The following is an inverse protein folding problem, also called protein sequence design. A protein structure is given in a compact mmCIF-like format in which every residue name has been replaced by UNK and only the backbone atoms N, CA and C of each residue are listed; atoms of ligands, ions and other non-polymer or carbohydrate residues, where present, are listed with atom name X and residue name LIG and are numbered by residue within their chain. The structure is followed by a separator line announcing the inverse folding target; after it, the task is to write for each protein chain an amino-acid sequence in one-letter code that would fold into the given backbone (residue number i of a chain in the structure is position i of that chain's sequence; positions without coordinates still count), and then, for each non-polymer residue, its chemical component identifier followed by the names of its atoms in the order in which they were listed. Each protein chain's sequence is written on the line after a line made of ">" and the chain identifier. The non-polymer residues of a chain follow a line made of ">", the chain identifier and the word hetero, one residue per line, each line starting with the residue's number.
data_IF_381785151454
#
_entry.id   IF_381785151454
#
_cell.length_a   1.000
_cell.length_b   1.000
_cell.length_c   1.000
_cell.angle_alpha   90.00
_cell.angle_beta   90.00
_cell.angle_gamma   90.00
#
_symmetry.space_group_name_H-M   'P 1'
#
loop_
_entity.id
_entity.type
_entity.pdbx_description
1 polymer ?
#
# COMPACT_ATOMS: atom_id res chain seq x y z
N UNK A 1 -6.09 35.25 -35.93
CA UNK A 1 -5.05 35.01 -34.94
C UNK A 1 -5.56 34.91 -33.49
N UNK A 2 -5.77 33.62 -32.94
CA UNK A 2 -6.05 33.46 -31.37
C UNK A 2 -4.92 34.14 -30.53
N UNK A 3 -4.26 34.70 -30.04
CA UNK A 3 -3.17 34.64 -28.92
C UNK A 3 -3.49 33.09 -28.28
N UNK A 4 -2.35 32.63 -27.90
CA UNK A 4 -2.33 31.49 -27.28
C UNK A 4 -1.18 31.60 -26.26
N UNK A 5 -1.95 32.27 -24.97
CA UNK A 5 -1.38 33.25 -23.73
C UNK A 5 -1.59 31.34 -23.03
N UNK A 6 -0.55 30.37 -22.54
CA UNK A 6 -0.33 29.67 -21.89
C UNK A 6 0.78 30.12 -21.04
N UNK A 7 0.23 30.36 -19.39
CA UNK A 7 1.10 30.71 -18.31
C UNK A 7 1.56 29.53 -17.82
N UNK A 8 2.78 29.21 -17.79
CA UNK A 8 3.27 28.25 -16.99
C UNK A 8 2.77 28.04 -15.48
N UNK A 9 2.22 26.75 -15.00
CA UNK A 9 1.36 27.01 -13.62
C UNK A 9 2.85 26.75 -12.91
N UNK A 10 2.88 27.47 -11.88
CA UNK A 10 3.81 27.60 -11.08
C UNK A 10 3.77 26.88 -9.88
N UNK A 11 4.04 25.94 -9.62
CA UNK A 11 3.39 25.27 -8.66
C UNK A 11 4.69 25.58 -7.02
N UNK A 12 4.06 26.73 -6.40
CA UNK A 12 4.68 27.15 -5.13
C UNK A 12 4.83 25.83 -4.21
N UNK A 13 6.21 25.59 -4.42
CA UNK A 13 6.34 24.37 -3.01
C UNK A 13 6.70 24.96 -1.85
N UNK A 14 6.40 25.93 -1.62
CA UNK A 14 7.20 26.42 0.38
C UNK A 14 6.03 26.12 1.10
N UNK A 15 5.12 25.96 0.87
CA UNK A 15 3.78 25.21 1.76
C UNK A 15 4.01 23.89 1.73
N UNK A 16 4.65 23.30 1.20
CA UNK A 16 4.87 21.50 1.45
C UNK A 16 5.14 21.08 2.60
N UNK A 17 4.45 20.42 3.36
CA UNK A 17 4.11 20.13 5.01
C UNK A 17 5.83 19.02 5.35
N UNK A 18 6.40 18.79 4.26
CA UNK A 18 7.56 17.84 4.32
C UNK A 18 8.30 18.76 5.25
N UNK A 19 8.47 19.86 5.45
CA UNK A 19 9.42 20.88 5.87
C UNK A 19 9.25 20.74 7.02
N UNK A 20 8.28 20.38 8.06
CA UNK A 20 7.92 20.01 9.10
C UNK A 20 8.52 18.71 9.71
N UNK A 21 8.92 17.66 8.92
CA UNK A 21 9.53 16.46 8.86
C UNK A 21 10.92 16.62 9.01
N UNK A 22 11.92 17.65 8.31
CA UNK A 22 13.21 17.33 8.28
C UNK A 22 13.85 17.94 9.63
N UNK A 23 13.19 17.98 10.50
CA UNK A 23 14.30 18.52 12.20
C UNK A 23 14.15 17.05 12.76
N UNK A 24 13.42 16.30 12.55
CA UNK A 24 14.40 14.52 13.74
C UNK A 24 15.62 14.23 12.84
N UNK A 25 16.72 14.58 13.03
CA UNK A 25 17.88 14.84 12.38
C UNK A 25 18.05 12.38 13.09
N UNK A 26 17.83 11.87 11.61
CA UNK A 26 18.50 10.31 11.98
C UNK A 26 20.15 10.59 12.59
N UNK A 27 19.83 9.64 13.14
CA UNK A 27 21.37 9.70 14.10
C UNK A 27 22.28 8.84 12.80
N UNK A 28 23.46 9.67 12.11
CA UNK A 28 24.65 9.03 11.48
C UNK A 28 24.89 8.00 12.25
N UNK A 29 24.44 6.54 12.15
CA UNK A 29 25.49 5.26 12.91
C UNK A 29 25.79 4.36 12.03
N UNK A 30 27.36 4.22 11.68
CA UNK A 30 27.68 3.76 10.53
C UNK A 30 27.39 2.27 11.66
N UNK A 31 26.93 1.75 11.16
CA UNK A 31 26.52 0.25 11.97
C UNK A 31 26.74 -1.08 10.27
N UNK A 32 27.62 -1.91 10.22
CA UNK A 32 28.10 -2.49 9.72
C UNK A 32 26.96 -3.44 9.19
N UNK A 33 26.63 -3.50 7.50
CA UNK A 33 25.03 -3.91 7.52
C UNK A 33 24.83 -5.32 7.60
N UNK A 34 25.93 -6.31 8.21
CA UNK A 34 25.38 -7.83 8.04
C UNK A 34 25.14 -8.54 9.48
N UNK A 35 25.23 -7.57 10.39
CA UNK A 35 24.31 -8.02 11.68
C UNK A 35 22.97 -7.44 12.34
N UNK A 36 22.50 -6.63 11.77
CA UNK A 36 21.49 -5.99 12.06
C UNK A 36 20.10 -5.90 11.27
N UNK A 37 20.25 -6.78 10.36
CA UNK A 37 19.06 -6.71 9.72
C UNK A 37 17.98 -8.35 9.79
N UNK A 38 18.66 -9.06 10.64
CA UNK A 38 17.49 -9.99 11.27
C UNK A 38 17.00 -9.59 12.53
N UNK A 39 17.30 -8.64 13.19
CA UNK A 39 16.97 -8.53 14.54
C UNK A 39 15.41 -7.38 13.84
N UNK A 40 15.45 -6.69 12.98
CA UNK A 40 14.45 -6.06 12.04
C UNK A 40 13.53 -6.36 11.47
N UNK A 41 14.00 -7.30 10.46
CA UNK A 41 12.70 -8.66 9.69
C UNK A 41 12.39 -9.18 10.85
N UNK A 42 12.83 -9.53 11.99
CA UNK A 42 12.40 -10.27 13.34
C UNK A 42 11.19 -9.44 13.78
N UNK A 43 11.50 -8.22 14.12
CA UNK A 43 10.34 -7.91 14.78
C UNK A 43 9.32 -6.88 14.36
N UNK A 44 9.53 -6.84 12.47
CA UNK A 44 8.96 -6.55 11.78
C UNK A 44 7.55 -7.63 11.54
N UNK A 45 8.52 -9.07 11.43
CA UNK A 45 7.50 -10.57 11.71
C UNK A 45 6.58 -10.16 12.93
N UNK A 46 7.14 -9.92 14.09
CA UNK A 46 6.64 -10.41 15.62
C UNK A 46 5.36 -9.24 15.56
N UNK A 47 5.54 -7.83 15.18
CA UNK A 47 4.40 -7.27 15.47
C UNK A 47 3.59 -7.28 14.06
N UNK A 48 3.84 -7.65 12.79
CA UNK A 48 2.82 -8.22 12.31
C UNK A 48 1.76 -9.33 12.71
N UNK A 49 2.21 -10.18 13.27
CA UNK A 49 1.97 -11.18 14.02
C UNK A 49 1.03 -11.36 15.22
N UNK A 50 1.78 -10.27 16.01
CA UNK A 50 0.51 -9.63 16.94
C UNK A 50 -0.45 -8.74 16.56
N UNK A 51 -0.46 -8.02 15.34
CA UNK A 51 -1.01 -7.37 14.69
C UNK A 51 -2.47 -8.63 14.38
N UNK A 52 -2.20 -9.48 13.56
CA UNK A 52 -2.82 -10.49 13.23
C UNK A 52 -3.75 -11.11 14.04
N UNK A 53 -2.82 -11.29 14.94
CA UNK A 53 -3.10 -12.24 16.94
C UNK A 53 -4.54 -11.19 17.09
N UNK A 54 -3.92 -10.01 17.23
CA UNK A 54 -5.54 -8.91 18.21
C UNK A 54 -6.25 -8.84 16.88
N UNK A 55 -6.09 -8.56 15.71
CA UNK A 55 -7.27 -7.87 15.09
C UNK A 55 -8.02 -8.79 14.51
N UNK A 56 -7.92 -9.83 14.58
CA UNK A 56 -8.90 -11.68 14.23
C UNK A 56 -10.31 -10.99 15.02
N UNK A 57 -10.13 -10.46 15.96
CA UNK A 57 -11.76 -10.39 16.97
C UNK A 57 -11.96 -9.56 18.12
N UNK A 58 -12.35 -8.13 17.80
CA UNK A 58 -13.26 -8.10 16.90
C UNK A 58 -12.93 -7.29 15.50
N UNK A 59 -12.80 -7.48 14.51
CA UNK A 59 -12.72 -6.66 13.53
C UNK A 59 -11.86 -5.09 13.81
N UNK A 60 -11.03 -5.07 13.13
CA UNK A 60 -10.74 -3.39 13.22
C UNK A 60 -11.48 -2.36 12.12
N UNK A 61 -11.49 -1.58 13.37
CA UNK A 61 -12.80 -0.14 12.41
C UNK A 61 -11.54 0.26 11.44
N UNK A 62 -11.95 0.66 10.49
CA UNK A 62 -11.11 1.59 9.75
C UNK A 62 -12.09 1.56 8.51
N UNK A 63 -12.06 3.23 7.95
CA UNK A 63 -13.23 4.05 7.00
C UNK A 63 -11.81 3.71 5.95
N UNK A 64 -11.88 3.31 4.61
CA UNK A 64 -11.09 3.08 3.54
C UNK A 64 -12.24 3.46 2.09
N UNK A 65 -11.63 4.11 1.50
CA UNK A 65 -12.49 4.47 0.24
C UNK A 65 -11.29 3.86 -1.21
N UNK A 66 -11.76 3.54 -2.28
CA UNK A 66 -11.12 3.07 -3.13
C UNK A 66 -11.55 3.79 -4.55
N UNK A 67 -10.87 4.19 -5.43
CA UNK A 67 -10.99 5.07 -6.39
C UNK A 67 -11.25 4.21 -7.55
N UNK A 68 -11.84 3.58 -7.52
CA UNK A 68 -12.40 2.82 -9.55
C UNK A 68 -12.57 3.59 -10.28
N UNK A 69 -11.53 4.13 -10.97
CA UNK A 69 -11.73 5.47 -11.98
C UNK A 69 -12.81 4.59 -12.91
N UNK A 70 -13.58 5.47 -13.33
CA UNK A 70 -14.61 5.50 -14.66
C UNK A 70 -16.01 4.42 -13.81
N UNK A 71 -15.92 4.32 -12.52
CA UNK A 71 -16.49 3.70 -11.98
C UNK A 71 -17.64 4.28 -10.51
N UNK A 72 -16.59 4.62 -9.98
CA UNK A 72 -16.82 5.00 -8.80
C UNK A 72 -15.87 4.77 -7.48
N UNK A 73 -16.39 4.58 -6.38
CA UNK A 73 -15.92 4.78 -5.01
C UNK A 73 -16.33 3.59 -4.17
N UNK A 74 -15.45 2.30 -3.84
CA UNK A 74 -15.32 1.56 -3.36
C UNK A 74 -15.49 2.01 -1.38
N UNK A 75 -16.33 1.71 -0.77
CA UNK A 75 -15.99 2.00 0.49
C UNK A 75 -16.20 0.99 1.82
N UNK A 76 -14.92 0.80 2.31
CA UNK A 76 -14.90 -0.20 3.44
C UNK A 76 -15.06 0.38 4.83
N UNK A 77 -15.43 -0.64 5.59
CA UNK A 77 -15.32 0.21 7.15
C UNK A 77 -14.59 -0.81 8.27
N UNK A 78 -14.11 -1.77 7.88
CA UNK A 78 -13.20 -2.38 9.07
C UNK A 78 -12.02 -3.58 8.08
N UNK A 79 -10.87 -3.58 9.11
CA UNK A 79 -9.98 -4.68 8.59
C UNK A 79 -10.01 -5.66 9.29
N UNK A 80 -10.08 -6.96 8.39
CA UNK A 80 -10.54 -8.46 8.73
C UNK A 80 -9.46 -9.19 8.26
N UNK A 81 -9.30 -10.27 8.17
CA UNK A 81 -8.82 -11.62 7.84
C UNK A 81 -7.13 -11.49 7.80
N UNK A 82 -6.72 -10.62 9.02
CA UNK A 82 -5.03 -10.56 8.93
C UNK A 82 -4.32 -11.82 9.22
N UNK A 83 -3.50 -12.43 8.40
CA UNK A 83 -2.66 -13.68 8.25
C UNK A 83 -1.30 -13.04 7.87
N UNK A 84 -0.17 -13.87 8.53
CA UNK A 84 1.20 -13.90 8.61
C UNK A 84 1.72 -14.60 7.68
N UNK A 85 2.57 -14.69 6.36
CA UNK A 85 2.83 -15.74 5.70
C UNK A 85 4.33 -15.64 5.34
N UNK A 86 4.64 -17.04 6.03
CA UNK A 86 6.35 -16.75 5.56
C UNK A 86 6.58 -17.42 3.86
N UNK A 87 7.32 -16.19 3.14
CA UNK A 87 7.88 -16.60 1.67
C UNK A 87 9.03 -17.69 1.92
N UNK A 88 8.53 -19.00 0.97
CA UNK A 88 9.44 -20.22 1.41
C UNK A 88 10.76 -19.96 0.65
N UNK A 89 10.90 -19.25 -0.40
CA UNK A 89 11.85 -18.54 -1.24
C UNK A 89 11.92 -17.26 -1.75
N UNK A 90 13.19 -16.18 -1.26
CA UNK A 90 14.32 -17.00 -0.73
C UNK A 90 14.22 -17.19 1.02
N UNK A 91 14.95 -18.11 1.56
CA UNK A 91 14.87 -18.00 3.01
C UNK A 91 16.09 -16.95 4.07
N UNK A 92 15.61 -15.49 3.23
CA UNK A 92 16.28 -14.49 3.73
C UNK A 92 15.57 -13.99 5.31
N UNK A 93 14.48 -14.92 5.75
CA UNK A 93 13.05 -14.30 6.69
C UNK A 93 12.06 -13.40 6.17
N UNK A 94 12.06 -13.35 4.64
CA UNK A 94 10.89 -12.72 3.98
C UNK A 94 9.62 -12.88 4.48
N UNK A 95 8.63 -12.54 4.46
CA UNK A 95 6.98 -12.53 5.37
C UNK A 95 6.13 -11.71 3.92
N UNK A 96 5.04 -12.15 4.62
CA UNK A 96 3.93 -11.32 4.14
C UNK A 96 2.76 -10.91 4.97
N UNK A 97 2.12 -9.93 5.44
CA UNK A 97 0.89 -9.94 6.25
C UNK A 97 0.18 -9.31 5.10
N UNK A 98 -0.87 -10.52 5.04
CA UNK A 98 -2.12 -10.07 4.22
C UNK A 98 -3.17 -9.95 5.27
N UNK A 99 -4.30 -9.12 4.80
CA UNK A 99 -5.45 -8.70 4.86
C UNK A 99 -6.72 -7.71 4.41
N UNK A 100 -7.83 -8.06 4.74
CA UNK A 100 -9.10 -7.37 3.85
C UNK A 100 -9.43 -6.38 4.15
N UNK A 101 -9.89 -5.55 3.42
CA UNK A 101 -10.63 -4.40 3.79
C UNK A 101 -12.34 -4.55 3.56
N UNK A 102 -12.99 -4.75 4.34
CA UNK A 102 -14.51 -5.69 4.55
C UNK A 102 -15.22 -4.04 4.09
N UNK A 103 -16.11 -4.19 3.69
CA UNK A 103 -17.74 -3.16 3.77
C UNK A 103 -18.85 -3.45 3.96
N UNK A 104 -19.68 -2.84 3.63
CA UNK A 104 -21.18 -3.30 3.35
C UNK A 104 -22.05 -3.12 2.64
N UNK A 105 -22.13 -2.05 1.36
CA UNK A 105 -22.81 -1.68 0.36
C UNK A 105 -21.50 -2.00 -0.98
N UNK A 106 -22.30 -3.20 -1.84
CA UNK A 106 -21.86 -2.89 -2.86
C UNK A 106 -21.67 -2.25 -3.58
N UNK A 107 -21.26 -2.13 -4.47
CA UNK A 107 -20.99 -0.87 -5.64
C UNK A 107 -21.67 -1.41 -6.95
N UNK A 108 -22.33 -0.53 -7.34
CA UNK A 108 -23.17 -1.33 -8.53
C UNK A 108 -22.89 -0.14 -9.84
N UNK A 109 -22.32 -0.94 -10.80
CA UNK A 109 -22.10 0.13 -12.60
C UNK A 109 -22.99 -0.56 -13.70
N UNK A 110 -23.80 0.32 -14.24
CA UNK A 110 -24.47 0.33 -15.14
C UNK A 110 -23.68 0.21 -16.97
N UNK A 111 -22.80 -0.42 -17.09
CA UNK A 111 -21.91 -0.57 -18.57
C UNK A 111 -22.87 -0.04 -20.12
N UNK A 112 -22.67 1.18 -20.79
CA UNK A 112 -22.82 1.26 -21.36
C UNK A 112 -22.48 0.92 -22.90
N UNK A 113 -21.53 0.05 -22.64
CA UNK A 113 -21.44 -1.20 -23.98
C UNK A 113 -21.18 -2.21 -23.77
N UNK A 114 -20.61 -3.58 -24.57
CA UNK A 114 -20.24 -4.96 -24.02
C UNK A 114 -18.66 -4.54 -23.93
N UNK A 115 -18.34 -3.49 -24.62
CA UNK A 115 -16.47 -3.00 -24.85
C UNK A 115 -15.92 -2.78 -23.58
N UNK A 116 -16.87 -1.56 -23.25
CA UNK A 116 -16.69 -1.04 -21.89
C UNK A 116 -16.87 -2.11 -20.80
N UNK A 117 -18.18 -2.89 -20.99
CA UNK A 117 -17.91 -3.92 -19.82
C UNK A 117 -16.75 -5.06 -19.89
N UNK A 118 -16.02 -5.43 -20.95
CA UNK A 118 -15.57 -6.19 -21.01
C UNK A 118 -13.50 -5.72 -20.46
N UNK A 119 -13.74 -4.06 -20.69
CA UNK A 119 -12.41 -3.63 -19.88
C UNK A 119 -12.42 -3.05 -18.60
N UNK A 120 -13.90 -2.93 -18.27
CA UNK A 120 -14.06 -2.69 -17.04
C UNK A 120 -13.93 -3.96 -16.07
N UNK A 121 -14.17 -4.87 -16.31
CA UNK A 121 -14.41 -6.15 -15.64
C UNK A 121 -12.58 -6.47 -15.57
N UNK A 122 -12.15 -6.83 -16.53
CA UNK A 122 -10.24 -7.12 -16.82
C UNK A 122 -10.04 -5.78 -15.88
N UNK A 123 -9.96 -4.83 -15.86
CA UNK A 123 -9.11 -3.89 -14.72
C UNK A 123 -9.41 -4.36 -13.34
N UNK A 124 -10.92 -4.69 -12.89
CA UNK A 124 -11.51 -4.97 -11.82
C UNK A 124 -10.77 -6.21 -11.49
N UNK A 125 -10.71 -7.42 -11.66
CA UNK A 125 -9.72 -8.59 -11.81
C UNK A 125 -8.18 -8.62 -11.72
N UNK A 126 -7.50 -7.44 -12.46
CA UNK A 126 -6.35 -7.38 -12.27
C UNK A 126 -5.94 -6.39 -10.58
N UNK A 127 -6.96 -6.09 -10.12
CA UNK A 127 -6.99 -5.40 -8.72
C UNK A 127 -7.45 -6.63 -7.81
N UNK A 128 -7.83 -7.27 -8.03
CA UNK A 128 -8.30 -8.68 -6.98
C UNK A 128 -9.74 -8.53 -6.52
N UNK A 129 -10.34 -7.61 -7.39
CA UNK A 129 -11.84 -7.36 -6.80
C UNK A 129 -12.89 -8.38 -7.13
N UNK A 130 -13.84 -8.76 -6.18
CA UNK A 130 -14.66 -9.69 -6.47
C UNK A 130 -15.67 -8.97 -6.83
N UNK A 131 -16.32 -9.73 -8.59
CA UNK A 131 -17.26 -9.05 -9.40
C UNK A 131 -18.20 -9.77 -9.49
N UNK A 132 -19.53 -9.71 -9.42
CA UNK A 132 -20.80 -10.40 -9.73
C UNK A 132 -20.88 -9.46 -11.17
N UNK A 133 -21.43 -10.61 -12.60
CA UNK A 133 -21.27 -9.89 -13.42
C UNK A 133 -22.86 -10.11 -14.14
N UNK A 134 -23.87 -9.39 -14.32
CA UNK A 134 -25.38 -9.33 -14.49
C UNK A 134 -25.38 -9.30 -16.32
N UNK A 135 -25.39 -9.95 -17.38
CA UNK A 135 -25.91 -9.24 -18.40
C UNK A 135 -27.38 -9.70 -18.72
N UNK A 136 -28.37 -8.46 -19.30
CA UNK A 136 -29.34 -8.51 -19.77
C UNK A 136 -29.20 -8.44 -21.31
N UNK A 137 -30.23 -8.42 -21.83
CA UNK A 137 -30.83 -8.45 -23.34
C UNK A 137 -30.80 -6.28 -23.56
N UNK A 138 -30.77 -5.56 -22.73
CA UNK A 138 -30.31 -4.37 -22.31
C UNK A 138 -29.13 -3.87 -22.09
N UNK A 139 -28.86 -4.62 -21.09
CA UNK A 139 -27.73 -3.25 -20.50
C UNK A 139 -26.61 -4.94 -19.52
N UNK A 140 -25.52 -4.75 -19.24
CA UNK A 140 -24.50 -5.45 -18.77
C UNK A 140 -24.21 -4.37 -17.71
N UNK A 141 -24.21 -5.32 -16.20
CA UNK A 141 -23.63 -4.50 -15.17
C UNK A 141 -22.88 -5.02 -14.43
N UNK A 142 -21.94 -4.63 -13.35
CA UNK A 142 -21.01 -4.83 -12.81
C UNK A 142 -21.26 -4.86 -11.13
N UNK A 143 -21.48 -5.79 -10.36
CA UNK A 143 -21.68 -5.73 -8.55
C UNK A 143 -20.01 -5.83 -8.40
N UNK A 144 -19.70 -5.04 -7.83
CA UNK A 144 -18.58 -5.22 -6.83
C UNK A 144 -18.40 -5.25 -5.62
N UNK A 145 -18.01 -6.14 -4.93
CA UNK A 145 -18.20 -6.32 -3.18
C UNK A 145 -17.49 -5.53 -2.90
N UNK A 146 -17.87 -5.18 -1.68
CA UNK A 146 -16.95 -4.37 -0.63
C UNK A 146 -15.79 -5.29 -0.11
N UNK A 147 -15.01 -5.62 -1.16
CA UNK A 147 -13.81 -6.72 0.03
C UNK A 147 -12.86 -6.49 -1.25
N UNK A 148 -11.69 -5.81 -0.32
CA UNK A 148 -10.35 -5.88 -0.83
C UNK A 148 -9.48 -6.41 -0.32
N UNK A 149 -8.83 -7.33 -1.03
CA UNK A 149 -7.67 -8.07 -0.59
C UNK A 149 -6.27 -7.42 -1.02
N UNK A 150 -5.85 -7.11 0.12
CA UNK A 150 -4.75 -6.24 0.45
C UNK A 150 -3.40 -6.85 1.17
N UNK A 151 -2.01 -6.90 1.19
CA UNK A 151 -0.67 -7.26 1.75
C UNK A 151 0.31 -6.08 1.93
N UNK A 152 1.25 -6.60 2.42
CA UNK A 152 2.49 -5.90 2.66
C UNK A 152 3.80 -6.97 3.02
N UNK A 153 4.47 -6.84 1.96
CA UNK A 153 5.58 -8.06 2.09
C UNK A 153 6.92 -7.00 2.45
N UNK A 154 7.65 -7.58 3.21
CA UNK A 154 9.02 -7.52 3.34
C UNK A 154 9.94 -8.70 2.82
N UNK A 155 10.54 -7.92 2.02
CA UNK A 155 11.99 -9.06 1.48
C UNK A 155 13.03 -8.30 1.42
N UNK A 156 14.56 -8.75 1.61
CA UNK A 156 16.16 -8.48 1.43
C UNK A 156 16.50 -8.78 0.31
N UNK A 157 17.09 -8.00 -0.49
CA UNK A 157 18.25 -8.28 -1.24
C UNK A 157 19.92 -8.06 -0.78
N UNK A 158 20.05 -9.15 -0.08
CA UNK A 158 21.41 -9.04 0.53
C UNK A 158 22.40 -8.46 -0.43
N UNK A 159 22.05 -8.81 -2.00
CA UNK A 159 23.62 -8.79 -3.37
C UNK A 159 23.24 -7.34 -3.22
N UNK A 160 22.39 -6.88 -3.24
CA UNK A 160 22.36 -4.71 -3.50
C UNK A 160 21.75 -4.32 -2.33
N UNK A 161 22.23 -4.49 -1.35
CA UNK A 161 22.09 -4.13 0.22
C UNK A 161 20.36 -3.17 0.34
N UNK A 162 19.03 -4.24 -0.42
CA UNK A 162 18.30 -3.37 -0.28
C UNK A 162 17.28 -3.90 0.61
N UNK A 163 16.38 -3.42 1.55
CA UNK A 163 15.08 -4.01 2.01
C UNK A 163 14.15 -3.47 1.07
N UNK A 164 13.12 -4.34 0.43
CA UNK A 164 11.90 -4.00 -0.47
C UNK A 164 10.69 -4.21 0.36
N UNK A 165 9.76 -3.24 0.33
CA UNK A 165 8.36 -3.14 0.84
C UNK A 165 7.47 -3.22 0.22
N UNK A 166 6.84 -4.03 -0.36
CA UNK A 166 5.89 -3.87 -1.35
C UNK A 166 4.58 -3.65 -0.60
N UNK A 167 3.95 -2.42 -0.92
CA UNK A 167 2.52 -2.48 -0.43
C UNK A 167 1.27 -3.03 -1.75
N UNK A 168 0.80 -4.07 -1.35
CA UNK A 168 -0.66 -4.20 -2.22
C UNK A 168 -2.17 -4.12 -2.07
N UNK A 169 -2.74 -2.89 -2.84
CA UNK A 169 -4.01 -2.79 -2.45
C UNK A 169 -4.19 -1.89 -1.00
N UNK A 170 -3.04 -1.44 -0.19
CA UNK A 170 -3.26 -0.95 0.84
C UNK A 170 -3.08 0.71 -0.06
N UNK A 171 -3.89 1.21 0.87
CA UNK A 171 -4.56 3.18 0.74
C UNK A 171 -5.24 2.94 -0.50
N UNK A 172 -4.44 2.79 -1.76
CA UNK A 172 -5.00 2.61 -3.04
C UNK A 172 -4.79 1.38 -4.08
N UNK A 173 -5.65 1.55 -4.85
CA UNK A 173 -5.54 -0.29 -5.23
C UNK A 173 -4.71 -0.17 -6.40
N UNK A 174 -3.62 -1.28 -6.28
CA UNK A 174 -2.34 -1.46 -6.59
C UNK A 174 -1.53 -1.99 -5.89
N UNK A 175 -0.40 -2.40 -7.05
CA UNK A 175 0.87 -2.94 -6.44
C UNK A 175 2.26 -1.58 -6.04
N UNK A 176 2.42 -1.39 -5.17
CA UNK A 176 3.38 -0.08 -5.01
C UNK A 176 4.57 -1.05 -4.24
N UNK A 177 6.57 -0.93 -5.18
CA UNK A 177 7.03 -1.76 -3.73
C UNK A 177 8.41 -0.24 -3.50
N UNK A 178 8.75 0.03 -2.82
CA UNK A 178 9.73 0.78 -1.85
C UNK A 178 11.06 -0.27 -1.77
N UNK A 179 12.09 0.16 -2.42
CA UNK A 179 13.54 -0.55 -2.28
C UNK A 179 14.46 1.01 -1.63
N UNK A 180 14.82 0.29 -0.57
CA UNK A 180 15.53 1.41 0.35
C UNK A 180 16.78 0.61 0.89
N UNK A 181 17.74 1.25 1.24
CA UNK A 181 18.93 1.15 1.54
C UNK A 181 18.68 0.19 3.01
N UNK A 182 19.14 -1.03 3.04
CA UNK A 182 19.16 -1.84 4.26
C UNK A 182 19.34 -1.44 5.63
N UNK A 183 20.17 -0.76 5.79
CA UNK A 183 20.02 0.23 6.76
C UNK A 183 19.27 1.08 7.31
N UNK A 184 17.92 1.47 6.70
CA UNK A 184 17.09 2.36 6.61
C UNK A 184 16.06 1.23 7.26
N UNK A 185 16.03 -0.08 6.93
CA UNK A 185 14.97 -0.88 7.88
C UNK A 185 15.64 -0.56 9.43
N UNK A 186 14.67 0.17 9.72
CA UNK A 186 14.42 0.59 11.38
C UNK A 186 13.26 0.39 11.35
N UNK A 187 13.32 0.34 13.10
CA UNK A 187 12.11 -0.36 13.84
C UNK A 187 11.08 1.28 13.60
N UNK A 188 11.48 2.58 13.72
CA UNK A 188 10.65 3.55 13.09
C UNK A 188 9.88 3.44 11.41
N UNK A 189 10.27 2.85 10.91
CA UNK A 189 9.99 2.91 9.52
C UNK A 189 9.31 1.44 9.57
N UNK A 190 9.37 0.42 10.53
CA UNK A 190 8.62 -0.68 10.42
C UNK A 190 7.00 -0.48 10.77
N UNK A 191 7.06 0.59 12.21
CA UNK A 191 6.22 0.98 12.75
C UNK A 191 5.13 1.41 12.12
N UNK A 192 5.70 2.54 11.04
CA UNK A 192 5.36 3.99 10.21
C UNK A 192 4.24 2.86 9.34
N UNK A 193 4.47 1.55 8.81
CA UNK A 193 4.04 0.57 7.85
C UNK A 193 3.10 -0.24 8.50
N UNK A 194 2.81 -0.64 9.87
CA UNK A 194 2.08 -0.86 10.62
C UNK A 194 0.66 0.11 10.88
N UNK A 195 1.34 1.69 11.27
CA UNK A 195 0.39 2.78 11.67
C UNK A 195 -0.56 2.81 10.18
N UNK A 196 0.33 3.01 8.56
CA UNK A 196 -0.07 3.16 7.51
C UNK A 196 -1.25 2.04 7.13
N UNK A 197 -1.20 0.53 7.77
CA UNK A 197 -2.22 -0.56 7.52
C UNK A 197 -3.26 0.27 8.61
N UNK A 198 -3.02 0.20 9.88
CA UNK A 198 -4.20 0.14 10.85
C UNK A 198 -5.08 1.80 10.92
N UNK A 199 -4.36 2.65 10.67
CA UNK A 199 -5.10 4.13 10.46
C UNK A 199 -4.95 5.17 9.66
N UNK A 200 -3.50 4.73 8.36
CA UNK A 200 -4.02 5.01 7.14
C UNK A 200 -3.02 6.79 7.30
N UNK A 201 -2.55 6.44 8.58
CA UNK A 201 -1.25 7.68 8.73
C UNK A 201 -0.43 7.45 7.58
N UNK A 202 0.16 8.70 7.10
CA UNK A 202 1.74 8.97 5.97
C UNK A 202 2.43 8.88 6.34
N UNK A 203 3.00 8.68 7.81
CA UNK A 203 4.10 8.76 8.11
C UNK A 203 5.43 7.46 7.24
N UNK A 204 5.19 6.83 6.63
CA UNK A 204 5.72 5.98 6.06
C UNK A 204 6.22 6.51 4.65
N UNK A 205 5.87 7.11 3.88
CA UNK A 205 5.24 7.81 2.71
C UNK A 205 6.68 8.60 3.14
N UNK A 206 7.09 9.59 4.23
CA UNK A 206 7.67 10.67 4.16
C UNK A 206 9.19 10.23 4.64
N UNK A 207 9.34 8.57 5.03
CA UNK A 207 10.05 8.17 5.89
C UNK A 207 10.54 7.44 4.84
N UNK A 208 10.19 7.30 3.82
CA UNK A 208 10.56 6.09 2.97
C UNK A 208 11.10 7.13 1.51
N UNK A 209 10.72 8.37 1.45
CA UNK A 209 11.07 9.26 0.87
C UNK A 209 13.03 9.56 1.32
N UNK A 210 12.90 10.23 2.43
CA UNK A 210 13.92 10.45 3.27
C UNK A 210 15.11 9.45 2.79
N UNK A 211 14.73 7.84 3.28
CA UNK A 211 15.19 6.81 3.00
C UNK A 211 16.01 6.47 1.80
N UNK A 212 15.22 7.10 0.92
CA UNK A 212 15.58 6.87 -1.00
C UNK A 212 16.46 8.20 -1.00
N UNK A 213 16.40 9.36 -0.86
CA UNK A 213 17.36 10.27 -0.64
C UNK A 213 18.70 10.39 0.13
N UNK A 214 19.05 9.33 1.13
CA UNK A 214 20.09 8.78 1.23
C UNK A 214 20.99 8.40 0.36
N UNK A 215 20.68 7.42 -0.44
CA UNK A 215 21.29 6.80 -1.33
C UNK A 215 21.88 7.65 -2.45
N UNK A 216 21.12 8.89 -2.69
CA UNK A 216 21.98 9.47 -3.79
C UNK A 216 22.75 10.38 -3.59
N UNK A 217 23.50 10.44 -2.22
CA UNK A 217 24.56 11.45 -1.23
C UNK A 217 25.59 10.57 -1.12
N UNK A 218 25.80 9.23 -0.90
CA UNK A 218 26.76 8.41 -0.51
C UNK A 218 27.34 7.80 -1.83
#
# INVERSE_FOLDING_TARGET
>A
MPDDNTEPLTIDLTDNPISRVQSRVIPSRVVRPTETIEPHLAHARRTCAALAASAGNPPLKLKAEFDLVGIGRLRTTSLENFAVQDQQEPKDGSFTLSFEYCGREQLIHVCASEAVYGALRKRLFDHELTVKSVSSATASKLIIEPLVSAAVSFSVDRTRDLARITLRNVVMLGTTTYALPLECLDRNLIDSVVELVTTQERTFYALSIAAAQHRKLG
#
